data_IF_100087234055
#
_entry.id   IF_100087234055
#
_cell.length_a   1.000
_cell.length_b   1.000
_cell.length_c   1.000
_cell.angle_alpha   90.00
_cell.angle_beta   90.00
_cell.angle_gamma   90.00
#
_symmetry.space_group_name_H-M   'P 1'
#
loop_
_entity.id
_entity.type
_entity.pdbx_description
1 polymer ?
#
# COMPACT_ATOMS: atom_id res chain seq x y z
N UNK A 1 34.04 15.25 6.96
CA UNK A 1 33.60 14.36 7.57
C UNK A 1 31.86 13.89 7.63
N UNK A 2 31.70 12.90 6.27
CA UNK A 2 30.57 12.51 6.25
C UNK A 2 29.91 11.84 7.45
N UNK A 3 28.88 12.79 8.19
CA UNK A 3 27.93 12.39 9.30
C UNK A 3 26.82 11.33 8.53
N UNK A 4 27.58 9.65 8.51
CA UNK A 4 26.77 8.45 8.16
C UNK A 4 25.22 8.70 9.23
N UNK A 5 24.32 9.72 8.76
CA UNK A 5 23.38 9.24 9.58
C UNK A 5 22.80 7.81 9.09
N UNK A 6 22.98 7.32 9.95
CA UNK A 6 22.17 5.52 10.12
C UNK A 6 20.63 5.84 9.87
N UNK A 7 20.03 5.33 8.77
CA UNK A 7 18.64 5.30 8.30
C UNK A 7 18.03 4.44 9.57
N UNK A 8 17.12 5.56 10.46
CA UNK A 8 16.75 4.33 11.38
C UNK A 8 15.84 3.27 10.22
N UNK A 9 15.92 1.96 11.01
CA UNK A 9 15.09 0.85 10.56
C UNK A 9 13.92 1.24 10.22
N UNK A 10 13.35 0.77 9.10
CA UNK A 10 11.99 0.85 8.68
C UNK A 10 11.16 0.02 9.80
N UNK A 11 10.44 -0.03 10.00
CA UNK A 11 8.74 -0.57 10.53
C UNK A 11 7.79 -0.54 9.95
N UNK A 12 7.03 -1.48 9.93
CA UNK A 12 5.61 -2.05 9.71
C UNK A 12 4.38 -1.24 10.40
N UNK A 13 3.33 -1.32 9.55
CA UNK A 13 2.04 -0.99 10.42
C UNK A 13 0.71 -2.16 9.63
N UNK A 14 -0.24 -2.33 9.85
CA UNK A 14 -1.05 -3.05 9.20
C UNK A 14 -2.52 -2.82 10.36
N UNK A 15 -3.19 -2.46 9.78
CA UNK A 15 -4.89 -1.81 10.65
C UNK A 15 -6.26 -2.45 9.62
N UNK A 16 -6.97 -2.59 9.71
CA UNK A 16 -8.19 -3.11 9.02
C UNK A 16 -9.79 -2.32 10.09
N UNK A 17 -10.64 -2.34 9.26
CA UNK A 17 -11.85 -1.88 9.65
C UNK A 17 -12.84 -1.65 8.59
N UNK A 18 -13.97 -0.76 9.17
CA UNK A 18 -15.23 -0.63 8.04
C UNK A 18 -15.21 1.32 8.01
N UNK A 19 -15.70 1.41 7.09
CA UNK A 19 -15.41 2.86 7.01
C UNK A 19 -16.86 3.43 7.25
N UNK A 20 -17.17 5.09 7.26
CA UNK A 20 -17.92 5.46 8.03
C UNK A 20 -19.67 5.08 7.21
N UNK A 21 -19.47 4.68 6.03
CA UNK A 21 -20.73 3.82 5.19
C UNK A 21 -20.32 2.14 5.03
N UNK A 22 -19.71 1.70 6.01
CA UNK A 22 -19.99 0.37 6.70
C UNK A 22 -18.82 -0.51 5.65
N UNK A 23 -17.95 0.37 4.62
CA UNK A 23 -17.52 -0.71 3.72
C UNK A 23 -16.15 -1.38 4.45
N UNK A 24 -15.50 -2.07 4.08
CA UNK A 24 -14.65 -2.94 4.19
C UNK A 24 -13.12 -1.53 3.88
N UNK A 25 -12.11 -1.76 4.91
CA UNK A 25 -10.66 -0.91 4.22
C UNK A 25 -9.79 -1.58 5.19
N UNK A 26 -8.65 -1.73 4.33
CA UNK A 26 -7.37 -2.29 5.21
C UNK A 26 -6.37 -0.98 4.69
N UNK A 27 -5.43 -0.52 5.87
CA UNK A 27 -4.83 0.24 5.74
C UNK A 27 -3.16 -0.60 6.08
N UNK A 28 -2.57 -0.14 5.49
CA UNK A 28 -0.69 -0.51 5.40
C UNK A 28 0.28 0.60 5.63
N UNK A 29 1.74 0.15 6.10
CA UNK A 29 2.82 1.03 5.74
C UNK A 29 4.00 0.77 6.35
N UNK A 30 5.07 1.68 5.94
CA UNK A 30 6.32 1.51 6.44
C UNK A 30 6.69 3.02 6.97
N UNK A 31 7.09 3.12 7.89
CA UNK A 31 7.56 3.82 8.80
C UNK A 31 8.63 4.06 9.69
N UNK A 32 9.52 5.47 10.13
CA UNK A 32 10.78 5.19 11.11
C UNK A 32 10.01 5.81 12.27
N UNK A 33 11.10 5.31 13.00
CA UNK A 33 10.76 6.05 14.42
C UNK A 33 10.48 5.16 15.39
N UNK A 34 10.02 5.63 16.32
CA UNK A 34 9.44 4.79 17.17
C UNK A 34 8.34 4.61 17.99
N UNK A 35 7.36 5.65 17.43
CA UNK A 35 5.78 5.91 17.60
C UNK A 35 5.12 5.23 16.45
N UNK A 36 3.95 4.32 16.60
CA UNK A 36 3.79 3.49 16.04
C UNK A 36 2.12 3.89 15.73
N UNK A 37 2.17 4.62 13.92
CA UNK A 37 1.15 5.08 13.72
C UNK A 37 0.23 3.98 13.33
N UNK A 38 0.04 3.24 13.79
CA UNK A 38 -1.10 2.07 13.35
C UNK A 38 -2.32 2.62 14.40
N UNK A 39 -2.51 2.95 15.48
CA UNK A 39 -3.81 3.72 16.32
C UNK A 39 -4.21 5.11 15.52
N UNK A 40 -3.95 5.81 15.14
CA UNK A 40 -3.81 6.87 14.03
C UNK A 40 -4.88 6.67 12.98
N UNK A 41 -4.44 5.53 11.92
CA UNK A 41 -4.41 4.89 11.05
C UNK A 41 -6.21 4.25 11.47
N UNK A 42 -5.60 3.11 12.37
CA UNK A 42 -7.14 2.80 12.68
C UNK A 42 -8.36 3.87 13.18
N UNK A 43 -8.28 4.01 13.90
CA UNK A 43 -9.29 5.69 14.44
C UNK A 43 -9.50 6.19 12.87
N UNK A 44 -9.01 6.88 12.06
CA UNK A 44 -9.30 7.13 10.59
C UNK A 44 -10.42 6.74 9.91
N UNK A 45 -10.09 4.82 9.57
CA UNK A 45 -10.88 4.03 8.70
C UNK A 45 -12.41 4.12 9.30
N UNK A 46 -12.44 4.88 10.10
CA UNK A 46 -14.11 5.21 10.35
C UNK A 46 -14.61 6.14 10.36
N UNK A 47 -13.62 7.17 9.73
CA UNK A 47 -14.08 8.71 9.74
C UNK A 47 -13.88 8.56 7.78
N UNK A 48 -13.20 7.58 7.12
CA UNK A 48 -13.05 7.57 5.91
C UNK A 48 -14.63 7.44 5.01
N UNK A 49 -15.00 8.19 4.32
CA UNK A 49 -16.08 8.09 3.52
C UNK A 49 -16.13 8.20 2.65
N UNK A 50 -16.21 7.97 0.79
CA UNK A 50 -15.88 7.38 -0.17
C UNK A 50 -16.94 8.50 -1.22
N UNK A 51 -17.88 8.40 -0.57
CA UNK A 51 -19.09 9.56 -0.18
C UNK A 51 -19.99 9.31 -1.97
N UNK A 52 -20.42 7.94 -1.57
CA UNK A 52 -21.36 7.31 -2.38
C UNK A 52 -20.57 7.41 -4.42
N UNK A 53 -19.22 7.75 -3.93
CA UNK A 53 -19.04 8.07 -5.49
C UNK A 53 -18.92 6.47 -6.02
N UNK A 54 -19.33 6.25 -7.70
CA UNK A 54 -19.46 5.58 -8.76
C UNK A 54 -18.27 5.80 -9.48
N UNK A 55 -17.27 6.78 -9.14
CA UNK A 55 -15.89 7.13 -9.63
C UNK A 55 -14.76 6.74 -9.30
N UNK A 56 -14.36 5.49 -10.17
CA UNK A 56 -13.26 4.81 -9.33
C UNK A 56 -12.02 5.56 -8.82
N UNK A 57 -11.60 6.12 -10.05
CA UNK A 57 -10.16 7.38 -9.88
C UNK A 57 -10.53 8.84 -8.85
N UNK A 58 -11.44 8.44 -8.40
CA UNK A 58 -12.29 9.82 -7.21
C UNK A 58 -11.91 8.84 -6.01
N UNK A 59 -12.83 7.85 -6.30
CA UNK A 59 -12.67 7.27 -5.12
C UNK A 59 -10.98 7.32 -4.40
N UNK A 60 -10.38 6.68 -5.34
CA UNK A 60 -8.92 6.23 -5.14
C UNK A 60 -8.28 7.51 -4.45
N UNK A 61 -8.47 9.08 -5.43
CA UNK A 61 -8.06 10.18 -4.89
C UNK A 61 -8.10 10.04 -3.99
N UNK A 62 -9.35 10.13 -3.28
CA UNK A 62 -10.15 10.25 -2.10
C UNK A 62 -9.05 9.71 -0.88
N UNK A 63 -9.27 8.08 -1.00
CA UNK A 63 -8.18 7.30 -0.41
C UNK A 63 -6.91 7.68 0.03
N UNK A 64 -6.19 8.27 -1.22
CA UNK A 64 -5.00 8.92 -0.88
C UNK A 64 -4.61 10.20 -0.33
N UNK A 65 -5.67 11.15 -0.57
CA UNK A 65 -5.71 11.76 0.01
C UNK A 65 -6.63 12.19 1.36
N UNK A 66 -6.65 10.99 2.08
CA UNK A 66 -7.20 10.93 3.59
C UNK A 66 -5.97 10.22 4.06
N UNK A 67 -4.94 9.15 3.47
CA UNK A 67 -3.87 8.72 3.85
C UNK A 67 -2.92 9.85 4.29
N UNK A 68 -2.67 10.89 3.10
CA UNK A 68 -1.63 12.06 3.46
C UNK A 68 -2.36 12.82 4.00
N UNK A 69 -3.43 13.30 4.77
CA UNK A 69 -3.88 14.28 5.49
C UNK A 69 -3.08 13.45 7.25
N UNK A 70 -3.72 12.40 7.30
CA UNK A 70 -3.65 11.32 8.48
C UNK A 70 -2.18 11.32 8.84
N UNK A 71 -1.21 10.84 7.90
CA UNK A 71 0.19 10.30 8.10
C UNK A 71 1.12 10.94 8.74
N UNK A 72 1.82 11.01 9.96
CA UNK A 72 2.92 11.51 10.72
C UNK A 72 4.13 11.67 9.48
N UNK A 73 5.04 12.32 9.38
CA UNK A 73 6.40 13.11 8.72
C UNK A 73 6.72 11.33 8.93
N UNK A 74 6.94 10.66 9.84
CA UNK A 74 7.65 9.60 9.73
C UNK A 74 7.19 8.39 9.29
N UNK A 75 5.70 8.33 8.80
CA UNK A 75 5.33 7.52 7.03
C UNK A 75 6.31 7.79 6.23
N UNK A 76 7.30 6.53 5.54
CA UNK A 76 7.76 6.91 4.25
C UNK A 76 6.71 6.54 3.12
N UNK A 77 5.87 5.33 3.31
CA UNK A 77 5.37 4.41 2.42
C UNK A 77 3.47 4.42 3.44
N UNK A 78 2.92 4.12 2.56
CA UNK A 78 1.55 3.63 2.91
C UNK A 78 0.66 2.74 1.34
N UNK A 79 0.12 2.25 2.15
CA UNK A 79 -1.15 1.63 0.77
C UNK A 79 -2.43 1.60 1.54
N UNK A 80 -3.29 1.05 0.47
CA UNK A 80 -4.30 0.73 1.15
C UNK A 80 -5.45 0.21 0.28
N UNK A 81 -6.56 -0.73 0.71
CA UNK A 81 -7.61 -1.64 -0.13
C UNK A 81 -9.03 -1.33 0.19
N UNK A 82 -9.83 -1.06 -0.43
CA UNK A 82 -11.68 -0.58 -0.14
C UNK A 82 -12.18 -1.46 -0.77
N UNK A 83 -13.37 -2.00 -0.08
CA UNK A 83 -13.97 -2.52 -1.03
C UNK A 83 -15.43 -2.29 -1.09
N UNK A 84 -15.94 -1.66 -1.71
CA UNK A 84 -17.34 -0.75 -2.34
C UNK A 84 -18.39 -1.45 -3.09
N UNK A 85 -19.51 -2.30 -2.62
CA UNK A 85 -20.66 -2.58 -3.44
C UNK A 85 -20.90 -1.88 -4.73
N UNK A 86 -20.78 -2.35 -6.04
CA UNK A 86 -20.45 -1.85 -6.95
C UNK A 86 -19.81 -0.60 -7.53
N UNK A 87 -19.22 -0.42 -6.65
CA UNK A 87 -18.14 0.09 -7.69
C UNK A 87 -16.65 -0.79 -8.41
N UNK A 88 -16.89 -0.41 -9.81
CA UNK A 88 -15.39 -0.91 -10.62
C UNK A 88 -14.36 -0.66 -10.76
N UNK A 89 -13.41 -0.95 -10.97
CA UNK A 89 -11.56 -0.23 -11.45
C UNK A 89 -10.98 0.42 -10.24
N UNK A 90 -11.53 -0.16 -9.23
CA UNK A 90 -10.50 1.05 -8.60
C UNK A 90 -10.29 0.07 -7.11
N UNK A 91 -10.12 1.42 -5.78
CA UNK A 91 -10.43 1.10 -4.07
C UNK A 91 -9.03 0.26 -3.76
N UNK A 92 -8.27 1.31 -4.28
CA UNK A 92 -6.86 0.51 -4.08
C UNK A 92 -5.77 1.50 -4.41
N UNK A 93 -4.54 2.24 -3.35
CA UNK A 93 -3.73 3.09 -3.31
C UNK A 93 -2.62 2.65 -2.55
N UNK A 94 -1.12 3.02 -3.14
CA UNK A 94 -0.16 2.97 -2.68
C UNK A 94 0.87 4.04 -2.79
N UNK A 95 1.66 4.69 -2.52
CA UNK A 95 2.65 5.38 -2.45
C UNK A 95 3.43 6.13 -1.17
N UNK A 96 4.63 7.39 -1.63
CA UNK A 96 4.49 8.00 -0.86
C UNK A 96 3.77 9.17 -0.34
N UNK A 97 3.06 9.32 1.36
CA UNK A 97 2.39 10.24 1.70
C UNK A 97 2.55 11.68 1.72
N UNK A 98 4.06 11.92 1.54
CA UNK A 98 4.56 12.93 1.86
C UNK A 98 4.75 13.47 0.52
N UNK A 99 4.06 13.21 -0.89
CA UNK A 99 4.40 13.43 -2.00
C UNK A 99 2.77 13.99 -2.22
N UNK A 100 2.93 14.01 -3.75
CA UNK A 100 1.62 15.06 -4.11
C UNK A 100 0.93 13.49 -4.99
N UNK A 101 -0.57 13.56 -4.56
CA UNK A 101 -1.25 12.17 -5.39
C UNK A 101 -1.21 12.27 -6.59
N UNK A 102 -0.83 11.05 -7.49
CA UNK A 102 -0.73 10.98 -8.97
C UNK A 102 -1.50 9.73 -9.56
N UNK A 103 -2.05 9.77 -10.19
CA UNK A 103 -1.91 8.53 -11.04
C UNK A 103 -1.10 7.28 -11.30
N UNK A 104 -1.28 6.05 -10.97
CA UNK A 104 -0.38 5.42 -11.95
C UNK A 104 0.32 5.60 -13.13
N UNK A 105 1.52 5.40 -13.27
CA UNK A 105 2.35 5.17 -14.83
C UNK A 105 2.53 4.21 -15.05
N UNK A 106 1.97 2.90 -14.02
CA UNK A 106 2.61 1.64 -14.33
C UNK A 106 4.20 1.48 -14.74
N UNK A 107 5.21 2.52 -14.07
CA UNK A 107 6.54 2.18 -14.23
C UNK A 107 6.81 2.60 -12.55
N UNK A 108 8.08 1.64 -11.84
CA UNK A 108 8.68 1.72 -11.02
C UNK A 108 9.59 2.82 -10.72
N UNK A 109 8.98 3.76 -9.73
CA UNK A 109 9.73 5.11 -9.23
C UNK A 109 10.44 5.47 -7.72
N UNK A 110 11.19 6.16 -8.07
CA UNK A 110 12.01 5.95 -6.48
C UNK A 110 11.12 7.07 -5.46
N UNK A 111 10.32 7.10 -4.81
CA UNK A 111 9.53 7.84 -3.69
C UNK A 111 10.87 7.98 -2.13
N UNK A 112 11.60 7.54 -2.43
CA UNK A 112 12.41 7.88 -1.03
C UNK A 112 13.95 7.50 -1.64
N UNK A 113 15.16 7.78 -0.44
CA UNK A 113 16.08 6.96 -0.44
C UNK A 113 15.79 5.41 -0.20
N UNK A 114 16.38 4.92 -1.26
CA UNK A 114 16.17 2.98 -1.56
C UNK A 114 14.80 2.50 -1.36
N UNK A 115 13.85 3.58 -1.53
CA UNK A 115 12.50 3.20 -1.23
C UNK A 115 11.59 3.89 -2.88
N UNK A 116 11.35 2.29 -3.49
CA UNK A 116 10.73 2.26 -4.61
C UNK A 116 9.41 1.89 -4.41
N UNK A 117 8.50 2.79 -5.68
CA UNK A 117 6.89 2.00 -5.48
C UNK A 117 6.82 1.74 -7.07
N UNK A 118 6.09 1.18 -7.11
CA UNK A 118 5.49 0.32 -8.25
C UNK A 118 3.60 0.20 -7.95
N UNK A 119 2.76 1.16 -8.65
CA UNK A 119 1.49 0.86 -8.83
C UNK A 119 1.14 0.55 -10.55
N UNK A 120 -0.06 -0.34 -10.16
CA UNK A 120 -0.21 -1.03 -11.72
C UNK A 120 -1.81 -0.82 -11.44
N UNK A 121 -2.23 0.04 -12.58
CA UNK A 121 -3.96 0.30 -12.56
C UNK A 121 -5.03 -0.84 -12.39
N UNK A 122 -5.87 -0.39 -11.83
CA UNK A 122 -6.57 -1.59 -11.89
C UNK A 122 -6.19 -2.97 -10.85
N UNK A 123 -5.30 -2.95 -10.87
CA UNK A 123 -4.37 -3.86 -10.22
C UNK A 123 -4.14 -4.53 -8.45
N UNK A 124 -2.77 -4.24 -8.93
CA UNK A 124 -2.04 -3.84 -7.40
C UNK A 124 -0.82 -2.84 -7.55
N UNK A 125 -0.16 -2.51 -6.28
CA UNK A 125 1.00 -2.01 -6.00
C UNK A 125 1.65 -2.38 -4.86
N UNK A 126 2.88 -1.59 -4.77
CA UNK A 126 4.01 -2.24 -4.00
C UNK A 126 4.94 -0.81 -3.94
N UNK A 127 5.25 -0.19 -2.37
CA UNK A 127 6.01 0.25 -1.99
C UNK A 127 7.48 -0.29 -1.17
N UNK A 128 8.67 -0.46 -1.34
CA UNK A 128 9.80 -1.40 -1.06
C UNK A 128 10.74 -0.84 -1.21
N UNK A 129 11.28 -1.14 0.34
CA UNK A 129 12.74 -0.72 0.10
C UNK A 129 13.45 -1.59 0.08
N UNK A 130 14.47 -1.54 -0.88
CA UNK A 130 15.13 -2.51 -1.82
C UNK A 130 16.32 -1.51 -1.77
N UNK A 131 17.12 -2.20 -2.74
CA UNK A 131 18.82 -1.87 -3.26
C UNK A 131 18.16 -1.29 -4.79
N UNK A 132 18.93 -0.35 -5.22
CA UNK A 132 18.63 0.00 -6.60
C UNK A 132 18.44 -1.15 -7.78
N UNK A 133 19.71 -1.85 -7.80
CA UNK A 133 19.71 -3.07 -8.40
C UNK A 133 18.50 -4.08 -8.42
N UNK A 134 17.86 -3.94 -7.67
CA UNK A 134 16.69 -4.88 -7.15
C UNK A 134 15.45 -4.02 -7.63
N UNK A 135 15.21 -2.81 -7.90
CA UNK A 135 14.21 -2.52 -8.81
C UNK A 135 13.55 -2.62 -9.99
N UNK A 136 14.14 -3.15 -10.75
CA UNK A 136 14.29 -4.21 -12.22
C UNK A 136 13.20 -5.26 -12.19
N UNK A 137 13.61 -6.16 -10.91
CA UNK A 137 13.49 -7.77 -10.81
C UNK A 137 11.61 -7.65 -9.59
N UNK A 138 12.33 -6.36 -9.21
CA UNK A 138 10.37 -6.13 -8.56
C UNK A 138 9.09 -5.90 -9.58
N UNK A 139 9.59 -5.24 -10.95
CA UNK A 139 8.71 -4.20 -11.89
C UNK A 139 8.43 -6.08 -12.29
N UNK A 140 9.10 -6.31 -13.40
CA UNK A 140 9.27 -7.35 -13.59
C UNK A 140 8.58 -8.34 -13.16
N UNK A 141 8.99 -8.60 -12.00
CA UNK A 141 7.84 -9.60 -10.87
C UNK A 141 6.10 -9.40 -11.08
N UNK A 142 5.92 -7.98 -10.87
CA UNK A 142 5.05 -7.78 -10.72
C UNK A 142 4.01 -7.09 -11.92
N UNK A 143 4.71 -6.73 -13.09
CA UNK A 143 4.02 -6.50 -14.27
C UNK A 143 3.78 -8.02 -14.78
N UNK A 144 4.36 -9.22 -14.75
CA UNK A 144 4.01 -10.27 -15.03
C UNK A 144 2.86 -11.68 -14.49
N UNK A 145 2.75 -10.82 -13.25
CA UNK A 145 1.77 -11.88 -12.41
C UNK A 145 0.45 -11.61 -12.78
N UNK A 146 -0.48 -12.30 -12.02
CA UNK A 146 -2.24 -12.00 -12.80
C UNK A 146 -2.54 -11.39 -11.23
N UNK A 147 -4.28 -10.53 -11.65
CA UNK A 147 -4.67 -10.17 -10.52
C UNK A 147 -4.36 -11.14 -8.98
N UNK A 148 -4.98 -10.64 -7.97
CA UNK A 148 -4.87 -11.49 -6.87
C UNK A 148 -6.57 -11.57 -6.46
N UNK A 149 -6.40 -13.11 -6.57
CA UNK A 149 -7.82 -13.38 -6.55
C UNK A 149 -7.90 -14.45 -5.30
N UNK A 150 -7.16 -15.42 -4.27
CA UNK A 150 -7.06 -15.53 -3.30
C UNK A 150 -5.74 -14.84 -2.29
N UNK A 151 -6.02 -15.03 -0.93
CA UNK A 151 -4.69 -14.95 0.30
C UNK A 151 -3.70 -16.12 0.07
N UNK A 152 -3.80 -16.96 -0.70
CA UNK A 152 -2.79 -18.06 -1.08
C UNK A 152 -1.75 -17.16 -2.07
N UNK A 153 -2.18 -16.68 -3.43
CA UNK A 153 -1.52 -16.16 -3.97
C UNK A 153 -1.19 -14.43 -3.96
N UNK A 154 -1.83 -14.36 -2.59
CA UNK A 154 -1.41 -12.95 -1.99
C UNK A 154 0.41 -13.32 -1.55
N UNK A 155 -0.14 -14.31 -0.76
CA UNK A 155 1.11 -14.62 0.42
C UNK A 155 2.29 -14.99 -0.08
N UNK A 156 1.96 -15.78 -1.49
CA UNK A 156 3.55 -16.10 -2.25
C UNK A 156 3.80 -15.74 -3.21
N UNK A 157 3.43 -14.38 -3.83
CA UNK A 157 3.38 -12.94 -4.02
C UNK A 157 4.48 -12.24 -2.99
N UNK A 158 4.03 -11.79 -1.67
CA UNK A 158 4.79 -11.07 -1.17
C UNK A 158 5.96 -12.12 -0.85
N UNK A 159 6.02 -13.29 -0.36
CA UNK A 159 7.50 -14.24 -0.21
C UNK A 159 8.09 -14.03 -1.31
N UNK A 160 7.83 -14.08 -2.57
CA UNK A 160 8.93 -13.31 -3.58
C UNK A 160 9.07 -11.95 -3.47
N UNK A 161 8.38 -11.22 -3.57
CA UNK A 161 8.75 -9.89 -3.48
C UNK A 161 9.75 -9.89 -1.76
N UNK A 162 9.68 -10.72 -1.05
CA UNK A 162 10.95 -10.55 0.25
C UNK A 162 12.08 -11.29 -0.32
N UNK A 163 12.50 -11.45 -1.14
CA UNK A 163 13.78 -12.26 -1.68
C UNK A 163 14.56 -10.54 -2.27
N UNK A 164 13.48 -9.77 -2.38
CA UNK A 164 14.68 -8.48 -3.41
C UNK A 164 13.99 -7.22 -2.86
N UNK A 165 13.36 -6.99 -1.66
CA UNK A 165 13.11 -6.15 -0.43
C UNK A 165 13.45 -6.45 1.17
N UNK A 166 14.12 -5.22 1.45
CA UNK A 166 14.18 -5.88 3.69
C UNK A 166 12.55 -5.60 3.86
N UNK A 167 12.01 -4.27 3.53
CA UNK A 167 10.52 -4.19 3.78
C UNK A 167 9.75 -3.87 2.64
N UNK A 168 8.34 -4.14 2.79
CA UNK A 168 7.35 -3.60 1.94
C UNK A 168 6.14 -3.21 2.35
N UNK A 169 5.34 -2.59 1.71
CA UNK A 169 3.87 -2.34 1.65
C UNK A 169 3.60 -2.92 0.53
N UNK A 170 2.28 -3.64 0.23
CA UNK A 170 1.65 -3.90 -0.74
C UNK A 170 -0.06 -4.15 -1.00
N UNK A 171 -0.72 -3.57 -1.94
CA UNK A 171 -1.89 -3.36 -1.81
C UNK A 171 -2.58 -3.63 -2.95
N UNK A 172 -3.71 -4.32 -2.53
CA UNK A 172 -4.32 -4.77 -4.23
C UNK A 172 -5.81 -3.89 -4.27
N UNK A 173 -6.31 -3.52 -4.96
CA UNK A 173 -7.53 -3.14 -5.05
C UNK A 173 -8.44 -4.20 -4.83
N UNK A 174 -9.60 -3.56 -4.34
CA UNK A 174 -10.59 -4.01 -3.39
C UNK A 174 -12.21 -4.38 -4.53
N UNK A 175 -11.83 -3.70 -5.04
CA UNK A 175 -13.12 -3.35 -6.32
C UNK A 175 -13.06 -3.55 -7.58
N UNK A 176 -12.10 -4.65 -8.15
CA UNK A 176 -12.06 -5.05 -9.32
C UNK A 176 -12.51 -6.67 -9.47
N UNK A 177 -13.59 -6.37 -10.67
CA UNK A 177 -14.33 -7.83 -10.64
C UNK A 177 -13.39 -9.20 -10.60
N UNK A 178 -13.59 -10.43 -9.76
CA UNK A 178 -12.53 -11.28 -9.76
C UNK A 178 -11.41 -10.77 -9.08
N UNK A 179 -11.31 -10.11 -8.41
CA UNK A 179 -10.53 -9.56 -7.67
C UNK A 179 -10.47 -9.73 -6.18
N UNK A 180 -9.94 -10.13 -5.21
CA UNK A 180 -9.76 -10.02 -3.54
C UNK A 180 -8.87 -8.56 -3.75
N UNK A 181 -9.46 -7.73 -2.29
CA UNK A 181 -8.56 -6.69 -2.49
C UNK A 181 -7.62 -7.08 -1.18
N UNK A 182 -6.17 -6.68 -0.93
CA UNK A 182 -5.72 -7.34 0.40
C UNK A 182 -4.58 -5.86 0.69
N UNK A 183 -4.33 -5.92 1.70
CA UNK A 183 -2.77 -5.20 1.95
C UNK A 183 -1.97 -5.83 3.11
N UNK A 184 -0.56 -6.09 2.34
CA UNK A 184 0.23 -7.12 3.23
C UNK A 184 1.22 -6.23 3.59
N UNK A 185 1.99 -6.28 4.60
CA UNK A 185 3.20 -5.55 5.09
C UNK A 185 4.32 -6.92 5.40
N UNK A 186 5.41 -6.46 5.06
CA UNK A 186 7.37 -6.99 4.69
C UNK A 186 7.84 -6.19 6.15
N UNK A 187 8.05 -6.44 6.98
CA UNK A 187 9.07 -5.80 7.94
C UNK A 187 9.74 -7.14 9.34
N UNK A 188 10.94 -6.66 9.21
CA UNK A 188 11.54 -7.46 10.25
C UNK A 188 11.73 -9.51 9.81
N UNK A 189 11.29 -9.60 8.41
CA UNK A 189 11.67 -11.21 8.25
C UNK A 189 9.81 -11.56 8.57
N UNK A 190 8.97 -11.07 8.84
CA UNK A 190 7.50 -11.19 9.07
C UNK A 190 6.89 -10.28 8.49
N UNK A 191 6.04 -11.62 7.53
CA UNK A 191 4.33 -11.52 6.65
C UNK A 191 3.23 -11.02 7.60
N UNK A 192 2.94 -9.76 7.55
CA UNK A 192 1.37 -9.68 8.22
C UNK A 192 0.35 -9.29 6.49
N UNK A 193 -0.97 -9.99 6.75
CA UNK A 193 -1.71 -9.89 5.34
C UNK A 193 -2.68 -9.65 5.84
N UNK A 194 -3.86 -8.51 5.45
CA UNK A 194 -5.21 -8.82 5.42
C UNK A 194 -6.02 -8.43 3.74
N UNK A 195 -7.03 -9.29 3.71
CA UNK A 195 -7.97 -9.93 2.86
C UNK A 195 -9.09 -8.59 2.82
N UNK A 196 -9.62 -7.97 2.32
CA UNK A 196 -10.70 -7.22 2.12
C UNK A 196 -11.62 -7.42 1.05
N UNK A 197 -12.76 -7.89 1.21
CA UNK A 197 -13.76 -8.56 0.40
C UNK A 197 -15.36 -8.45 1.33
#
# INVERSE_FOLDING_TARGET
MADTTENAPLRGFLCQGRTQEGHPLAMGGLYTGTDDPSPLFAASIAAFSPRNSRDPFFVDYLLAEHIRRIAPASVAAAGASLAVPGLEGGGGVIGSPSLPSASATGAMEQIGPDLYCLSLPGRFGLAAAAREEHAPALETLLTGESPIVTGEQAEKLCREIARHASAFVFAADGCVPGQTGCVAVWCGGELRLVMVG
#
